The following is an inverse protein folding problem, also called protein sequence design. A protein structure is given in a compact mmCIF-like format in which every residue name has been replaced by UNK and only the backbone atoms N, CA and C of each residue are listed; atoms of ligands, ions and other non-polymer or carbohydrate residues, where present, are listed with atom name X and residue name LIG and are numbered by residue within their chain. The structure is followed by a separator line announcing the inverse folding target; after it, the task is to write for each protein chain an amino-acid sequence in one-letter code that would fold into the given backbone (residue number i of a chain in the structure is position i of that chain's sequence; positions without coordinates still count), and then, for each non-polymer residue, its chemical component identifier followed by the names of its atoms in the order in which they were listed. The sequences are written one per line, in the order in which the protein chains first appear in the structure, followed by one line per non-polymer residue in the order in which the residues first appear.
data_IF_729872278431
#
_entry.id   IF_729872278431
#
_cell.length_a   1.000
_cell.length_b   1.000
_cell.length_c   1.000
_cell.angle_alpha   90.00
_cell.angle_beta   90.00
_cell.angle_gamma   90.00
#
_symmetry.space_group_name_H-M   'P 1'
#
loop_
_entity.id
_entity.type
_entity.pdbx_description
1 polymer ?
#
# COMPACT_ATOMS: atom_id res chain seq x y z
N UNK A 1 -5.09 8.30 -3.77
CA UNK A 1 -3.58 8.80 -3.29
C UNK A 1 -2.35 8.86 -3.90
N UNK A 2 -2.21 7.42 -4.61
CA UNK A 2 -0.85 7.01 -5.68
C UNK A 2 -1.00 8.54 -6.47
N UNK A 3 -1.54 9.01 -7.46
CA UNK A 3 -1.71 10.30 -8.21
C UNK A 3 -1.53 10.89 -7.50
N UNK A 4 -2.29 11.41 -6.87
CA UNK A 4 -2.07 12.97 -6.12
C UNK A 4 -0.25 13.00 -5.52
N UNK A 5 0.18 11.89 -5.03
CA UNK A 5 1.25 11.65 -4.32
C UNK A 5 2.47 12.28 -5.37
N UNK A 6 1.90 11.44 -6.56
CA UNK A 6 2.97 11.32 -7.89
C UNK A 6 3.38 12.78 -8.52
N UNK A 7 1.74 13.38 -8.61
CA UNK A 7 1.81 14.69 -9.20
C UNK A 7 2.81 15.35 -8.72
N UNK A 8 2.76 15.54 -6.87
CA UNK A 8 3.40 16.09 -6.16
C UNK A 8 4.99 16.05 -6.22
N UNK A 9 5.61 14.76 -6.24
CA UNK A 9 7.04 14.33 -6.61
C UNK A 9 7.40 14.81 -7.95
N UNK A 10 6.52 15.10 -8.96
CA UNK A 10 6.27 15.68 -10.33
C UNK A 10 5.13 15.80 -11.44
N UNK A 11 5.30 16.85 -11.73
CA UNK A 11 3.62 16.91 -11.97
C UNK A 11 4.08 16.25 -13.69
N UNK A 12 5.24 16.32 -13.89
CA UNK A 12 5.51 15.90 -15.64
C UNK A 12 5.42 14.00 -15.29
N UNK A 13 6.00 13.40 -14.14
CA UNK A 13 5.75 12.15 -13.83
C UNK A 13 4.21 11.74 -13.81
N UNK A 14 3.56 12.46 -13.07
CA UNK A 14 2.30 12.50 -13.45
C UNK A 14 1.54 12.61 -14.83
N UNK A 15 1.57 13.05 -15.35
CA UNK A 15 1.05 13.60 -16.57
C UNK A 15 1.67 12.25 -17.75
N UNK A 16 3.12 12.06 -17.49
CA UNK A 16 3.73 10.60 -18.33
C UNK A 16 2.83 9.05 -18.18
N UNK A 17 2.79 9.09 -16.82
CA UNK A 17 1.83 8.21 -16.17
C UNK A 17 0.44 7.87 -16.73
N UNK A 18 0.21 8.68 -17.17
CA UNK A 18 -1.48 8.97 -17.42
C UNK A 18 -1.43 8.81 -19.25
N UNK A 19 -0.29 8.82 -20.13
CA UNK A 19 -0.17 8.04 -21.36
C UNK A 19 0.06 6.95 -21.46
N UNK A 20 -0.27 6.42 -23.02
CA UNK A 20 -0.18 4.84 -23.40
C UNK A 20 1.26 4.68 -23.63
N UNK A 21 1.78 4.88 -22.72
CA UNK A 21 3.52 4.26 -22.29
C UNK A 21 3.94 3.34 -21.97
N UNK A 22 4.47 2.73 -22.60
CA UNK A 22 4.96 1.46 -21.68
C UNK A 22 5.16 1.00 -20.79
N UNK A 23 4.84 0.59 -19.77
CA UNK A 23 4.73 -0.02 -18.21
C UNK A 23 6.43 -0.36 -18.17
N UNK A 24 6.88 -0.29 -17.13
CA UNK A 24 8.19 -0.80 -16.26
C UNK A 24 7.62 -1.97 -14.80
N UNK A 25 8.24 -3.21 -15.36
CA UNK A 25 7.56 -4.18 -14.09
C UNK A 25 8.61 -3.29 -12.82
N UNK A 26 8.19 -3.93 -11.82
CA UNK A 26 9.49 -3.88 -10.44
C UNK A 26 8.89 -4.84 -9.58
N UNK A 27 10.40 -5.46 -9.41
CA UNK A 27 10.29 -7.00 -8.57
C UNK A 27 9.43 -6.81 -7.21
N UNK A 28 10.17 -5.31 -6.44
CA UNK A 28 9.13 -5.01 -4.88
C UNK A 28 7.81 -4.98 -5.49
N UNK A 29 7.58 -4.06 -6.32
CA UNK A 29 5.71 -3.85 -6.45
C UNK A 29 5.33 -5.10 -7.03
N UNK A 30 5.61 -5.69 -7.88
CA UNK A 30 4.74 -7.42 -7.69
C UNK A 30 4.74 -8.35 -6.37
N UNK A 31 5.90 -8.81 -5.69
CA UNK A 31 5.91 -8.81 -4.66
C UNK A 31 5.02 -8.33 -3.64
N UNK A 32 4.91 -7.13 -3.26
CA UNK A 32 4.27 -6.18 -2.46
C UNK A 32 2.77 -6.49 -3.09
N UNK A 33 2.45 -6.31 -4.30
CA UNK A 33 1.06 -6.75 -4.51
C UNK A 33 0.29 -8.12 -4.58
N UNK A 34 1.42 -9.40 -4.46
CA UNK A 34 1.43 -11.01 -3.49
C UNK A 34 1.10 -10.91 -2.63
N UNK A 35 1.50 -10.41 -1.84
CA UNK A 35 1.69 -10.17 -0.57
C UNK A 35 0.02 -10.01 0.02
N UNK A 36 -0.29 -8.58 -0.18
CA UNK A 36 -1.43 -8.15 -0.26
C UNK A 36 -2.72 -8.94 -0.35
N UNK A 37 -2.36 -9.41 -1.77
CA UNK A 37 -3.62 -10.49 -2.04
C UNK A 37 -3.83 -11.75 -1.70
N UNK A 38 -2.78 -12.43 -0.69
CA UNK A 38 -2.58 -13.50 0.11
C UNK A 38 -2.85 -12.90 1.49
N UNK A 39 -3.29 -11.71 2.05
CA UNK A 39 -3.32 -11.34 3.47
C UNK A 39 -4.76 -11.26 2.95
N UNK A 40 -5.26 -10.61 1.85
CA UNK A 40 -6.52 -9.71 1.40
C UNK A 40 -7.28 -11.92 1.69
N UNK A 41 -6.82 -12.62 0.80
CA UNK A 41 -7.32 -14.20 0.91
C UNK A 41 -7.62 -14.69 2.19
N UNK A 42 -6.13 -14.56 2.88
CA UNK A 42 -6.53 -15.21 3.60
C UNK A 42 -7.85 -14.43 5.07
N UNK A 43 -7.86 -13.40 4.99
CA UNK A 43 -9.07 -12.45 5.66
C UNK A 43 -10.28 -12.70 5.28
N UNK A 44 -10.17 -13.55 3.90
CA UNK A 44 -11.88 -13.60 3.48
C UNK A 44 -11.71 -15.27 3.58
N UNK A 45 -10.76 -15.85 4.09
CA UNK A 45 -10.69 -17.79 3.69
C UNK A 45 -12.16 -18.09 4.51
N UNK A 46 -12.69 -18.69 3.49
CA UNK A 46 -13.87 -19.38 3.96
C UNK A 46 -14.00 -20.66 4.79
N UNK A 47 -13.98 -20.54 6.15
CA UNK A 47 -13.89 -21.57 7.28
C UNK A 47 -14.84 -22.31 7.42
N UNK A 48 -16.00 -22.05 6.86
CA UNK A 48 -17.19 -23.06 6.69
C UNK A 48 -17.15 -24.44 7.13
N UNK A 49 -17.52 -24.93 7.89
CA UNK A 49 -17.49 -26.99 7.84
C UNK A 49 -15.72 -27.09 8.27
N UNK A 50 -14.65 -26.63 8.95
CA UNK A 50 -13.52 -26.57 9.61
C UNK A 50 -13.81 -26.86 11.13
N UNK A 51 -13.10 -27.94 11.55
CA UNK A 51 -13.64 -28.45 12.82
C UNK A 51 -12.73 -26.86 13.85
N UNK A 52 -12.87 -26.22 14.38
CA UNK A 52 -12.50 -25.04 15.51
C UNK A 52 -11.40 -25.63 16.33
N UNK A 53 -11.37 -27.11 16.36
CA UNK A 53 -10.17 -27.31 16.91
C UNK A 53 -9.14 -27.09 15.95
N UNK A 54 -9.22 -27.35 14.88
CA UNK A 54 -8.05 -28.01 13.68
C UNK A 54 -6.75 -27.15 13.90
N UNK A 55 -5.79 -27.62 14.27
CA UNK A 55 -4.47 -26.91 14.43
C UNK A 55 -3.27 -27.43 13.06
N UNK A 56 -2.70 -26.85 12.91
CA UNK A 56 -1.02 -26.97 11.85
C UNK A 56 -1.67 -26.74 10.39
N UNK A 57 -2.93 -26.02 10.14
CA UNK A 57 -3.28 -25.37 9.21
C UNK A 57 -2.86 -23.94 8.44
N UNK A 58 -2.85 -23.31 9.63
CA UNK A 58 -2.26 -21.60 8.95
C UNK A 58 -1.13 -21.12 8.36
N UNK A 59 -0.22 -21.90 8.56
CA UNK A 59 1.29 -22.12 7.81
C UNK A 59 1.18 -22.43 6.02
N UNK A 60 0.29 -23.83 6.46
CA UNK A 60 0.37 -24.24 5.05
C UNK A 60 -0.80 -23.34 4.07
N UNK A 61 -1.51 -23.17 4.47
CA UNK A 61 -2.54 -21.84 3.81
C UNK A 61 -2.00 -20.89 3.55
N UNK A 62 -1.16 -20.02 4.39
CA UNK A 62 -0.50 -18.73 4.36
C UNK A 62 0.62 -19.09 2.73
N UNK A 63 1.27 -20.18 3.16
CA UNK A 63 2.37 -20.54 1.91
C UNK A 63 1.75 -21.05 0.30
N UNK A 64 0.32 -21.94 0.23
CA UNK A 64 -0.19 -21.93 -0.87
C UNK A 64 -0.94 -20.34 -1.32
N UNK A 65 -1.71 -19.91 -0.57
CA UNK A 65 -2.39 -18.81 -0.84
C UNK A 65 -1.15 -17.66 -1.54
N UNK A 66 0.08 -17.37 -0.87
CA UNK A 66 0.92 -16.53 -1.21
C UNK A 66 1.41 -17.43 -2.58
N UNK A 67 2.21 -18.83 -2.51
CA UNK A 67 2.07 -19.48 -4.16
C UNK A 67 1.71 -18.96 -5.03
N UNK A 68 0.00 -19.13 -4.96
CA UNK A 68 -1.01 -18.59 -5.97
C UNK A 68 -0.60 -17.35 -6.62
N UNK A 69 -0.83 -16.69 -5.49
CA UNK A 69 -0.52 -14.78 -6.00
C UNK A 69 0.75 -14.92 -6.48
N UNK A 70 1.91 -15.48 -6.15
CA UNK A 70 3.27 -15.53 -6.46
C UNK A 70 3.32 -16.00 -8.22
N UNK A 71 2.18 -16.91 -8.38
CA UNK A 71 2.41 -17.32 -10.16
C UNK A 71 1.58 -16.24 -10.92
N UNK A 72 0.52 -15.67 -10.00
CA UNK A 72 -0.44 -15.21 -10.88
C UNK A 72 0.61 -13.33 -11.38
N UNK A 73 1.22 -13.01 -9.74
CA UNK A 73 2.17 -11.88 -10.59
C UNK A 73 3.53 -11.93 -11.31
N UNK A 74 3.99 -13.32 -11.32
CA UNK A 74 5.05 -13.62 -12.43
C UNK A 74 4.39 -13.74 -13.56
N UNK A 75 3.09 -13.89 -13.97
CA UNK A 75 2.64 -14.04 -15.49
C UNK A 75 2.33 -12.82 -15.59
N UNK A 76 1.71 -11.69 -14.96
CA UNK A 76 1.61 -10.68 -15.02
C UNK A 76 2.87 -9.56 -15.02
N UNK A 77 3.86 -10.13 -14.19
CA UNK A 77 4.78 -9.35 -14.89
C UNK A 77 5.70 -9.55 -16.28
N UNK A 78 5.86 -10.61 -16.06
CA UNK A 78 6.71 -11.88 -18.01
C UNK A 78 5.87 -10.77 -19.18
N UNK A 79 4.59 -10.69 -18.76
CA UNK A 79 3.44 -9.70 -19.58
C UNK A 79 3.71 -8.64 -20.12
N UNK A 80 4.74 -7.77 -18.79
CA UNK A 80 4.90 -6.37 -18.54
C UNK A 80 6.33 -5.91 -19.85
N UNK A 81 5.45 -5.11 -21.17
CA UNK A 81 6.95 -4.84 -22.10
C UNK A 81 8.48 -4.66 -21.63
N UNK A 82 8.35 -3.85 -20.61
CA UNK A 82 9.62 -3.67 -19.67
C UNK A 82 9.92 -4.23 -18.46
N UNK A 83 10.36 -5.32 -18.67
CA UNK A 83 10.78 -6.24 -17.33
C UNK A 83 11.88 -6.44 -16.93
N UNK A 84 12.20 -6.51 -15.45
CA UNK A 84 13.92 -7.05 -15.25
C UNK A 84 13.54 -8.68 -15.54
N UNK A 85 14.87 -9.65 -14.74
CA UNK A 85 14.42 -10.75 -14.79
C UNK A 85 13.71 -11.49 -13.51
N UNK A 86 12.30 -11.91 -13.52
CA UNK A 86 11.95 -12.54 -12.28
C UNK A 86 12.65 -13.49 -11.38
N UNK A 87 12.46 -13.18 -9.88
CA UNK A 87 13.47 -13.63 -8.53
C UNK A 87 12.84 -14.27 -7.57
N UNK A 88 12.31 -15.68 -8.09
CA UNK A 88 11.95 -16.81 -7.65
C UNK A 88 12.44 -16.83 -6.08
N UNK A 89 13.98 -16.53 -6.09
CA UNK A 89 14.46 -16.59 -4.72
C UNK A 89 14.15 -15.51 -3.84
N UNK A 90 13.09 -14.51 -4.12
CA UNK A 90 12.31 -13.51 -3.66
C UNK A 90 11.15 -13.82 -2.70
N UNK A 91 10.37 -15.58 -2.40
CA UNK A 91 9.53 -15.99 -2.63
C UNK A 91 9.47 -15.98 -0.84
N UNK A 92 10.68 -16.61 -0.05
CA UNK A 92 10.58 -16.79 1.18
C UNK A 92 10.68 -15.38 1.94
N UNK A 93 11.41 -14.39 1.30
CA UNK A 93 11.26 -12.74 1.70
C UNK A 93 9.62 -12.16 1.64
N UNK A 94 9.07 -13.14 0.80
CA UNK A 94 7.62 -12.75 0.37
C UNK A 94 6.64 -13.31 1.01
N UNK A 95 7.03 -14.77 1.79
CA UNK A 95 6.50 -15.58 2.97
C UNK A 95 6.82 -14.69 4.23
N UNK A 96 7.77 -14.05 5.13
CA UNK A 96 8.14 -13.84 5.40
C UNK A 96 7.53 -12.29 6.39
N UNK A 97 7.49 -11.65 5.22
CA UNK A 97 6.63 -10.37 4.74
C UNK A 97 4.87 -10.70 5.36
N UNK A 98 4.10 -11.52 4.52
CA UNK A 98 2.66 -12.11 4.55
C UNK A 98 2.77 -12.53 5.92
N UNK A 99 3.42 -13.07 6.36
CA UNK A 99 3.34 -13.89 8.17
C UNK A 99 3.45 -12.81 8.84
N UNK A 100 4.38 -11.90 8.67
CA UNK A 100 4.84 -10.59 9.45
C UNK A 100 2.83 -9.49 9.49
N UNK A 101 2.46 -9.78 8.12
CA UNK A 101 1.09 -9.24 8.28
C UNK A 101 0.19 -9.56 8.94
N UNK A 102 -0.03 -10.82 9.04
CA UNK A 102 -0.69 -11.88 9.72
C UNK A 102 -0.46 -11.92 11.86
N UNK A 103 0.79 -11.43 11.68
CA UNK A 103 0.89 -11.68 12.84
C UNK A 103 0.58 -9.90 13.96
N UNK A 104 0.75 -9.04 12.50
CA UNK A 104 -0.22 -7.58 13.17
C UNK A 104 -1.88 -8.03 13.44
N UNK A 105 -2.52 -8.61 12.45
CA UNK A 105 -3.22 -9.09 13.03
C UNK A 105 -4.18 -9.56 13.76
N UNK A 106 -3.23 -10.63 14.18
CA UNK A 106 -2.94 -11.58 15.74
C UNK A 106 -3.11 -10.31 17.01
N UNK A 107 -2.09 -9.16 16.57
CA UNK A 107 -1.67 -7.86 18.23
C UNK A 107 -3.18 -7.33 18.10
N UNK A 108 -4.15 -7.12 16.57
CA UNK A 108 -4.91 -6.15 16.55
C UNK A 108 -6.19 -6.41 17.12
N UNK A 109 -6.41 -8.33 17.07
CA UNK A 109 -7.26 -8.95 17.66
C UNK A 109 -7.08 -9.03 19.43
N UNK A 110 -6.09 -8.81 19.64
CA UNK A 110 -5.14 -8.94 21.13
C UNK A 110 -5.70 -10.12 21.32
N UNK A 111 -4.79 -11.37 20.60
CA UNK A 111 -4.87 -12.52 20.58
C UNK A 111 -3.54 -12.86 20.65
N UNK A 112 -2.42 -13.67 21.36
CA UNK A 112 -1.74 -14.27 21.55
C UNK A 112 -0.98 -14.98 19.87
N UNK A 113 -0.27 -14.84 19.55
CA UNK A 113 0.67 -15.59 18.46
C UNK A 113 2.14 -15.91 19.12
N UNK A 114 2.05 -17.43 19.64
CA UNK A 114 3.35 -18.03 19.70
C UNK A 114 3.52 -18.65 18.43
N UNK A 115 3.37 -19.60 17.42
CA UNK A 115 3.28 -19.84 16.65
C UNK A 115 2.27 -19.94 15.84
N UNK A 116 2.66 -20.17 14.37
CA UNK A 116 1.43 -20.17 13.80
C UNK A 116 0.83 -21.60 13.57
N UNK A 117 1.66 -22.88 14.12
CA UNK A 117 1.62 -23.92 13.61
C UNK A 117 0.07 -24.39 14.85
N UNK A 118 0.21 -23.34 15.81
CA UNK A 118 -0.80 -23.60 17.25
C UNK A 118 -2.08 -22.62 17.07
N UNK A 119 -2.08 -22.19 16.06
CA UNK A 119 -3.46 -21.42 15.76
C UNK A 119 -4.73 -22.96 15.71
N UNK A 120 -5.53 -22.51 16.48
CA UNK A 120 -6.81 -23.11 16.16
C UNK A 120 -7.71 -22.64 14.78
N UNK A 121 -8.55 -23.20 14.32
CA UNK A 121 -9.87 -22.24 13.33
C UNK A 121 -10.42 -21.34 14.12
N UNK A 122 -10.95 -21.73 15.25
CA UNK A 122 -11.61 -20.74 15.88
C UNK A 122 -11.17 -19.55 16.48
N UNK A 123 -9.37 -19.38 16.55
CA UNK A 123 -8.73 -18.30 16.93
C UNK A 123 -8.95 -17.36 15.71
N UNK A 124 -8.35 -18.44 14.41
CA UNK A 124 -8.53 -17.69 13.28
C UNK A 124 -9.78 -16.51 13.25
N UNK A 125 -10.93 -17.51 13.26
CA UNK A 125 -12.34 -17.00 13.12
C UNK A 125 -12.13 -15.63 13.82
N UNK A 126 -12.03 -15.60 14.78
CA UNK A 126 -11.98 -14.41 15.74
C UNK A 126 -10.63 -13.18 15.33
N UNK A 127 -10.03 -14.17 14.48
CA UNK A 127 -9.10 -12.67 14.01
C UNK A 127 -9.61 -12.27 12.81
N UNK A 128 -10.57 -13.09 12.01
CA UNK A 128 -11.27 -12.58 10.98
C UNK A 128 -12.76 -11.49 11.53
N UNK A 129 -13.02 -11.79 12.76
CA UNK A 129 -13.85 -11.07 13.01
C UNK A 129 -14.02 -9.72 13.25
N UNK A 130 -12.25 -9.44 13.39
CA UNK A 130 -12.14 -7.77 13.38
C UNK A 130 -11.92 -6.82 12.50
N UNK A 131 -11.93 -7.51 11.02
CA UNK A 131 -12.18 -7.56 9.82
C UNK A 131 -13.42 -7.19 9.35
N UNK A 132 -13.16 -5.75 8.74
CA UNK A 132 -14.38 -4.95 8.49
C UNK A 132 -14.37 -5.31 6.98
N UNK A 133 -13.27 -4.57 6.02
CA UNK A 133 -13.49 -4.85 4.55
C UNK A 133 -11.97 -5.01 4.38
N UNK A 134 -11.62 -5.62 3.41
CA UNK A 134 -10.43 -5.51 2.46
C UNK A 134 -10.68 -5.04 1.85
N UNK A 135 -9.39 -4.92 0.86
CA UNK A 135 -8.89 -3.92 -0.52
C UNK A 135 -10.37 -3.06 -0.76
N UNK A 136 -10.77 -2.23 -0.05
CA UNK A 136 -12.35 -1.79 0.20
C UNK A 136 -11.93 -0.42 -1.23
N UNK A 137 -12.89 0.15 -1.84
CA UNK A 137 -12.67 1.26 -2.45
C UNK A 137 -13.59 2.25 -1.72
N UNK A 138 -12.55 3.42 -1.69
CA UNK A 138 -13.32 4.48 -0.83
C UNK A 138 -13.67 5.64 -2.34
N UNK A 139 -14.76 6.17 -1.59
CA UNK A 139 -15.02 7.50 -2.82
C UNK A 139 -15.33 8.86 -1.25
N UNK A 140 -14.59 9.93 -1.44
CA UNK A 140 -15.31 10.81 -1.36
C UNK A 140 -16.85 11.34 -1.51
N UNK A 141 -17.32 12.10 -0.49
CA UNK A 141 -19.13 12.59 -0.69
C UNK A 141 -19.18 13.51 -1.93
N UNK A 142 -18.31 14.14 -2.44
CA UNK A 142 -17.96 15.37 -3.96
C UNK A 142 -17.70 14.39 -4.55
N UNK A 143 -17.40 13.04 -4.97
CA UNK A 143 -16.97 12.49 -5.76
C UNK A 143 -15.42 12.51 -6.89
N UNK A 144 -14.61 13.51 -6.37
CA UNK A 144 -13.46 13.44 -6.77
C UNK A 144 -12.35 13.34 -6.52
N UNK A 145 -12.58 12.02 -5.12
CA UNK A 145 -10.98 11.44 -4.46
C UNK A 145 -11.47 9.84 -4.45
N UNK A 146 -10.79 9.24 -5.39
CA UNK A 146 -11.20 7.90 -4.83
C UNK A 146 -9.73 7.31 -4.24
N UNK A 147 -9.79 6.12 -3.59
CA UNK A 147 -8.52 5.27 -2.98
C UNK A 147 -9.04 3.89 -2.71
N UNK A 148 -8.15 3.36 -2.63
CA UNK A 148 -8.31 1.61 -2.35
C UNK A 148 -7.80 1.43 -1.09
N UNK A 149 -7.93 1.43 -0.09
CA UNK A 149 -7.70 0.69 1.46
C UNK A 149 -7.25 -1.00 1.34
N UNK A 150 -6.09 -1.20 1.90
CA UNK A 150 -5.96 -2.36 1.69
C UNK A 150 -6.63 -3.26 3.06
N UNK A 151 -6.91 -2.58 4.15
CA UNK A 151 -7.36 -3.20 5.28
C UNK A 151 -8.68 -2.29 6.25
N UNK A 152 -9.53 -2.91 6.09
CA UNK A 152 -10.63 -1.28 7.32
C UNK A 152 -10.57 -3.01 8.32
N UNK A 153 -10.38 -2.45 10.23
CA UNK A 153 -10.15 -3.28 10.85
C UNK A 153 -11.47 -3.05 12.03
N UNK A 154 -12.01 -3.41 13.11
CA UNK A 154 -12.43 -2.90 14.12
C UNK A 154 -10.63 -2.37 15.28
N UNK A 155 -11.53 -1.29 15.97
CA UNK A 155 -10.47 -0.68 16.83
C UNK A 155 -10.79 -1.78 18.38
N UNK A 156 -10.54 -2.41 18.62
CA UNK A 156 -10.49 -3.13 19.87
C UNK A 156 -9.73 -2.51 21.27
N UNK A 157 -8.94 -1.59 20.84
CA UNK A 157 -8.15 -0.47 21.84
C UNK A 157 -9.76 0.52 21.82
N UNK A 158 -10.00 1.03 21.29
CA UNK A 158 -11.50 2.43 22.08
C UNK A 158 -12.30 1.67 22.69
N UNK A 159 -12.36 2.22 23.76
CA UNK A 159 -13.37 1.96 25.05
C UNK A 159 -14.95 2.00 24.46
N UNK A 160 -15.11 2.42 23.82
CA UNK A 160 -16.29 2.69 22.99
C UNK A 160 -16.58 1.27 22.83
N UNK A 161 -16.29 0.72 21.87
CA UNK A 161 -16.08 -0.28 20.87
C UNK A 161 -16.39 -0.09 19.64
N UNK A 162 -16.24 1.34 19.23
CA UNK A 162 -16.83 1.42 17.89
C UNK A 162 -15.86 2.03 16.84
N UNK A 163 -14.59 2.33 17.72
CA UNK A 163 -13.78 2.56 16.36
C UNK A 163 -13.28 2.04 15.58
N UNK A 164 -12.67 2.43 14.65
CA UNK A 164 -12.31 2.00 13.24
C UNK A 164 -10.46 2.12 13.11
N UNK A 165 -10.08 1.03 12.38
CA UNK A 165 -8.43 1.56 11.69
C UNK A 165 -8.66 1.15 10.37
N UNK A 166 -8.05 2.51 9.77
CA UNK A 166 -7.69 2.58 8.36
C UNK A 166 -6.37 1.93 8.10
N UNK A 167 -6.10 0.46 7.70
CA UNK A 167 -4.82 0.14 7.66
C UNK A 167 -4.10 0.28 6.02
N UNK A 168 -3.04 0.40 6.58
CA UNK A 168 -2.13 0.15 4.89
C UNK A 168 -1.05 -0.79 5.19
N UNK A 169 -0.85 -1.66 4.36
CA UNK A 169 0.13 -2.65 4.30
C UNK A 169 1.14 -2.12 3.30
N UNK A 170 2.18 -2.45 4.38
CA UNK A 170 4.01 -1.83 3.77
C UNK A 170 4.44 -2.98 3.84
N UNK A 171 5.27 -3.29 2.65
CA UNK A 171 6.01 -4.57 2.34
C UNK A 171 7.42 -4.01 2.24
N UNK A 172 7.70 -2.73 2.31
CA UNK A 172 9.04 -2.05 2.09
C UNK A 172 9.68 -1.80 3.76
N UNK A 173 11.26 -1.62 3.45
CA UNK A 173 12.00 -1.28 4.40
C UNK A 173 11.00 0.10 5.43
N UNK A 174 10.51 -0.54 6.99
CA UNK A 174 10.40 0.68 7.96
C UNK A 174 10.90 1.63 7.70
N UNK A 175 10.42 2.60 7.91
CA UNK A 175 11.25 4.13 8.71
C UNK A 175 11.92 3.95 10.24
N UNK A 176 12.82 4.41 10.51
CA UNK A 176 13.44 4.17 11.67
C UNK A 176 12.83 5.05 12.52
N UNK A 177 12.39 6.17 13.00
CA UNK A 177 11.86 7.06 13.87
C UNK A 177 10.29 7.12 13.15
N UNK A 178 9.45 7.72 12.19
CA UNK A 178 8.98 8.63 12.31
C UNK A 178 7.97 7.98 10.74
N UNK A 179 7.23 8.04 10.13
CA UNK A 179 6.37 7.84 8.68
C UNK A 179 7.07 8.73 8.48
N UNK A 180 7.23 8.67 6.93
CA UNK A 180 7.73 9.96 5.97
C UNK A 180 6.11 10.43 5.97
N UNK A 181 6.78 11.57 5.62
CA UNK A 181 5.59 12.45 5.08
C UNK A 181 4.42 11.97 3.52
N UNK A 182 4.93 11.32 2.50
CA UNK A 182 4.20 10.59 1.36
C UNK A 182 3.63 9.92 2.26
N UNK A 183 3.86 8.64 3.36
CA UNK A 183 2.87 7.70 3.72
C UNK A 183 2.12 8.36 4.92
N UNK A 184 2.62 9.45 5.48
CA UNK A 184 1.16 9.74 6.53
C UNK A 184 0.46 10.24 5.82
N UNK A 185 0.57 11.26 4.75
CA UNK A 185 -0.36 12.21 3.61
C UNK A 185 -1.05 10.99 3.41
N UNK A 186 -0.35 9.44 2.49
CA UNK A 186 -1.73 8.76 2.16
C UNK A 186 -2.67 8.10 3.46
N UNK A 187 -1.73 7.63 4.46
CA UNK A 187 -2.49 7.43 5.39
C UNK A 187 -3.99 8.27 6.36
N UNK A 188 -3.44 9.92 6.03
CA UNK A 188 -4.31 10.64 6.30
C UNK A 188 -5.79 10.51 5.06
N UNK A 189 -5.37 10.56 4.16
CA UNK A 189 -5.79 10.83 2.83
C UNK A 189 -6.85 9.19 2.75
N UNK A 190 -6.95 8.49 3.40
CA UNK A 190 -7.92 7.50 3.87
C UNK A 190 -8.19 7.26 4.53
N UNK A 191 -7.77 7.86 6.14
CA UNK A 191 -9.00 8.36 7.08
C UNK A 191 -9.85 9.62 6.54
N UNK A 192 -9.51 10.69 5.91
CA UNK A 192 -10.10 11.42 5.89
C UNK A 192 -11.53 11.54 5.14
N UNK A 193 -11.35 10.79 3.95
CA UNK A 193 -12.23 9.87 3.15
C UNK A 193 -13.45 9.04 3.51
N UNK A 194 -13.00 7.96 4.71
CA UNK A 194 -13.65 7.17 5.59
C UNK A 194 -14.80 8.10 6.12
N UNK A 195 -13.69 9.05 6.87
CA UNK A 195 -14.65 9.63 7.79
C UNK A 195 -16.15 10.34 7.28
N UNK A 196 -15.70 11.14 6.02
CA UNK A 196 -17.40 11.02 5.21
C UNK A 196 -18.19 9.98 5.20
N UNK A 197 -17.59 8.64 5.35
CA UNK A 197 -18.42 7.53 4.93
C UNK A 197 -19.26 6.48 6.45
N UNK A 198 -18.43 6.70 7.43
CA UNK A 198 -18.73 6.98 9.01
C UNK A 198 -19.57 7.25 9.62
N UNK A 199 -20.24 6.80 10.80
CA UNK A 199 -20.75 7.86 11.39
C UNK A 199 -19.89 9.10 12.47
N UNK A 200 -20.92 10.04 12.24
CA UNK A 200 -20.23 11.41 13.03
C UNK A 200 -19.18 11.51 13.64
N UNK A 201 -19.36 10.55 15.03
CA UNK A 201 -18.81 10.74 16.25
C UNK A 201 -17.69 9.32 15.99
N UNK A 202 -17.89 8.69 14.97
CA UNK A 202 -16.73 7.26 15.10
C UNK A 202 -15.75 7.67 14.97
N UNK A 203 -14.38 6.87 16.16
CA UNK A 203 -13.23 7.08 16.33
C UNK A 203 -12.54 7.02 14.84
N UNK A 204 -11.43 6.91 14.13
CA UNK A 204 -11.10 6.48 13.25
C UNK A 204 -9.58 6.64 13.33
N UNK A 205 -8.61 5.83 13.53
CA UNK A 205 -7.11 5.67 13.06
C UNK A 205 -6.61 5.29 12.09
N UNK A 206 -5.67 5.83 11.63
CA UNK A 206 -5.10 5.39 10.60
C UNK A 206 -3.48 5.29 10.59
N UNK A 207 -3.42 4.23 9.96
CA UNK A 207 -1.79 2.96 10.51
C UNK A 207 -1.50 2.50 8.86
N UNK A 208 0.07 2.74 9.35
CA UNK A 208 0.99 2.05 8.35
C UNK A 208 1.26 0.55 8.85
N UNK A 209 1.43 -0.35 8.64
CA UNK A 209 1.75 -1.73 8.88
C UNK A 209 2.76 -2.18 8.12
N UNK A 210 4.12 -2.29 8.60
CA UNK A 210 5.12 -3.30 7.94
C UNK A 210 5.52 -4.13 8.37
N UNK A 211 5.39 -5.09 7.93
CA UNK A 211 5.15 -6.33 7.82
C UNK A 211 6.48 -7.25 7.48
N UNK A 212 7.48 -6.46 7.14
CA UNK A 212 8.85 -6.91 7.42
C UNK A 212 9.55 -7.28 8.50
N UNK A 213 8.98 -6.57 9.60
CA UNK A 213 9.22 -6.40 10.86
C UNK A 213 8.15 -5.94 12.57
N UNK A 214 6.91 -6.10 11.98
CA UNK A 214 5.75 -6.24 12.72
C UNK A 214 5.35 -4.71 13.27
N UNK A 215 5.72 -3.85 12.56
CA UNK A 215 6.07 -2.62 13.28
C UNK A 215 4.65 -1.90 12.66
N UNK A 216 4.21 -1.28 13.57
CA UNK A 216 2.86 -0.52 13.22
C UNK A 216 3.34 0.99 13.51
N UNK A 217 3.03 2.07 12.97
CA UNK A 217 3.24 3.12 12.99
C UNK A 217 1.75 4.08 12.61
N UNK A 218 1.42 5.02 13.53
CA UNK A 218 0.39 5.83 13.40
C UNK A 218 0.36 6.70 12.81
N UNK A 219 -0.45 7.56 11.87
CA UNK A 219 -0.22 9.09 11.07
C UNK A 219 -1.31 9.72 11.85
N UNK A 220 -0.87 10.50 12.41
CA UNK A 220 -1.47 11.73 13.13
C UNK A 220 -1.42 13.12 12.54
N UNK A 221 -2.38 14.28 12.55
CA UNK A 221 -2.63 15.14 11.72
C UNK A 221 -3.75 15.98 11.29
N UNK A 222 -3.96 16.59 10.81
CA UNK A 222 -5.32 17.74 10.37
C UNK A 222 -5.78 17.02 9.23
N UNK A 223 -6.95 17.06 8.86
CA UNK A 223 -7.78 16.77 7.49
C UNK A 223 -7.14 17.12 6.29
N UNK A 224 -6.68 16.56 5.71
CA UNK A 224 -6.07 16.84 4.20
C UNK A 224 -7.05 16.87 2.81
N UNK A 225 -8.30 16.66 3.03
CA UNK A 225 -9.38 16.98 2.11
C UNK A 225 -9.16 18.00 1.42
N UNK A 226 -8.60 19.00 1.82
CA UNK A 226 -9.20 20.61 1.05
C UNK A 226 -8.40 20.53 0.06
N UNK A 227 -6.88 20.22 0.41
CA UNK A 227 -5.20 19.96 -0.07
C UNK A 227 -5.47 19.28 -1.23
N UNK A 228 -5.81 18.25 -0.98
CA UNK A 228 -6.26 16.83 -2.06
C UNK A 228 -7.26 17.00 -3.20
N UNK A 229 -8.36 17.85 -2.95
CA UNK A 229 -9.38 18.69 -3.60
C UNK A 229 -8.49 19.32 -4.56
N UNK A 230 -7.78 20.54 -3.48
CA UNK A 230 -6.84 21.37 -4.57
C UNK A 230 -6.08 20.86 -5.65
N UNK A 231 -5.32 19.83 -5.02
CA UNK A 231 -4.37 18.79 -5.84
C UNK A 231 -5.81 18.40 -7.43
N UNK A 232 -5.99 17.99 -6.78
CA UNK A 232 -7.10 16.89 -7.72
C UNK A 232 -7.52 18.38 -9.31
N UNK A 233 -7.91 19.59 -8.74
CA UNK A 233 -8.33 20.49 -9.63
C UNK A 233 -6.85 20.80 -10.69
N UNK A 234 -5.85 21.06 -9.88
CA UNK A 234 -4.26 21.15 -10.72
C UNK A 234 -4.11 19.94 -11.62
N UNK A 235 -4.59 18.76 -11.32
CA UNK A 235 -4.16 17.47 -11.57
C UNK A 235 -5.19 17.18 -12.83
N UNK A 236 -6.05 18.03 -13.44
CA UNK A 236 -6.74 17.92 -14.73
C UNK A 236 -5.90 17.70 -16.27
N UNK A 237 -5.87 17.28 -16.42
CA UNK A 237 -5.38 16.54 -18.21
C UNK A 237 -5.32 17.68 -18.75
N UNK A 238 -4.43 17.97 -19.25
CA UNK A 238 -4.44 18.82 -20.28
C UNK A 238 -3.49 18.34 -21.79
N UNK A 239 -3.78 18.69 -23.12
CA UNK A 239 -3.17 18.69 -24.41
C UNK A 239 -1.10 18.80 -24.10
N UNK A 240 -1.45 19.83 -23.51
CA UNK A 240 0.06 19.99 -23.18
C UNK A 240 0.98 19.78 -21.88
N UNK A 241 1.94 18.61 -21.88
CA UNK A 241 2.70 18.19 -20.73
C UNK A 241 2.93 19.14 -20.06
N UNK A 242 2.50 18.79 -18.67
CA UNK A 242 2.86 19.12 -17.28
C UNK A 242 4.41 19.88 -16.86
N UNK A 243 5.07 20.99 -16.17
CA UNK A 243 6.55 21.09 -16.12
C UNK A 243 7.01 19.92 -15.47
N UNK A 244 7.96 19.54 -15.58
CA UNK A 244 8.87 18.85 -14.82
C UNK A 244 9.74 19.86 -13.54
N UNK A 245 9.55 18.85 -12.25
CA UNK A 245 10.49 19.33 -11.57
C UNK A 245 11.06 18.21 -10.96
N UNK A 246 12.57 18.22 -11.91
CA UNK A 246 13.67 16.66 -11.46
C UNK A 246 14.26 17.38 -10.44
N UNK A 247 14.73 16.22 -10.02
CA UNK A 247 15.65 16.18 -8.76
C UNK A 247 16.35 14.64 -8.79
N UNK A 248 17.86 14.35 -8.28
CA UNK A 248 18.27 13.07 -8.32
C UNK A 248 17.33 12.16 -7.33
N UNK A 249 16.68 12.53 -6.29
CA UNK A 249 15.52 11.24 -5.68
C UNK A 249 14.61 10.71 -6.97
N UNK A 250 13.92 11.57 -7.01
CA UNK A 250 12.66 11.77 -7.83
C UNK A 250 13.00 10.61 -9.19
N UNK A 251 14.39 11.29 -9.81
CA UNK A 251 14.51 10.95 -11.43
C UNK A 251 15.04 9.66 -10.97
N UNK A 252 15.92 8.93 -10.43
CA UNK A 252 16.54 7.81 -9.84
C UNK A 252 16.16 6.84 -10.33
N UNK A 253 14.37 6.81 -9.88
CA UNK A 253 13.53 5.45 -9.77
C UNK A 253 12.36 5.94 -10.48
N UNK A 254 12.27 7.16 -11.66
CA UNK A 254 11.42 7.38 -12.43
C UNK A 254 11.20 6.70 -13.51
N UNK A 255 10.25 5.67 -13.64
CA UNK A 255 10.14 4.24 -14.66
C UNK A 255 9.72 5.29 -15.70
N UNK A 256 9.32 6.52 -16.20
CA UNK A 256 9.40 7.41 -17.13
C UNK A 256 10.26 7.78 -18.10
N UNK A 257 11.49 7.81 -16.94
CA UNK A 257 12.60 8.59 -17.54
C UNK A 257 13.49 8.87 -18.74
N UNK A 258 12.91 7.51 -19.57
CA UNK A 258 13.03 7.17 -20.89
C UNK A 258 12.19 7.69 -21.89
N UNK A 259 11.28 8.42 -21.40
CA UNK A 259 10.71 9.69 -22.03
C UNK A 259 10.56 10.60 -21.53
N UNK A 260 11.00 11.10 -20.88
CA UNK A 260 11.27 12.65 -20.21
C UNK A 260 12.41 13.30 -20.30
N UNK A 261 12.59 14.24 -21.26
CA UNK A 261 14.31 14.90 -21.71
C UNK A 261 14.49 15.77 -20.27
N UNK A 262 13.67 15.67 -19.09
CA UNK A 262 14.60 16.71 -18.08
C UNK A 262 15.35 16.05 -16.99
N UNK A 263 14.74 14.32 -17.37
CA UNK A 263 15.41 13.37 -15.83
C UNK A 263 17.21 13.78 -15.82
N UNK A 264 17.82 14.09 -16.88
CA UNK A 264 19.30 14.16 -16.97
C UNK A 264 20.01 15.25 -16.34
N UNK A 265 19.02 16.58 -16.63
CA UNK A 265 19.49 17.63 -15.98
C UNK A 265 19.34 17.75 -14.27
N UNK A 266 18.88 17.29 -13.84
CA UNK A 266 18.68 16.81 -11.88
C UNK A 266 20.23 16.19 -11.88
N UNK A 267 20.32 15.38 -12.67
CA UNK A 267 21.61 14.53 -12.31
C UNK A 267 23.29 15.44 -12.62
N UNK A 268 23.14 15.97 -13.33
CA UNK A 268 24.22 17.12 -14.16
C UNK A 268 23.94 18.76 -13.83
N UNK A 269 22.98 19.28 -12.88
CA UNK A 269 22.61 20.66 -12.71
C UNK A 269 23.90 21.32 -12.10
N UNK A 270 24.45 20.48 -11.06
CA UNK A 270 26.25 21.23 -10.77
C UNK A 270 27.23 21.47 -11.54
N UNK A 271 27.57 20.81 -12.90
CA UNK A 271 28.03 20.20 -13.65
C UNK A 271 28.06 21.45 -14.97
N UNK A 272 26.33 21.15 -15.37
CA UNK A 272 25.91 22.19 -16.28
C UNK A 272 25.77 23.77 -16.01
N UNK A 273 25.47 24.05 -14.58
CA UNK A 273 25.68 25.72 -14.67
C UNK A 273 26.93 26.43 -14.53
N UNK A 274 28.19 25.77 -14.84
CA UNK A 274 29.34 26.48 -15.18
C UNK A 274 29.56 26.38 -16.40
N UNK A 275 28.88 25.78 -17.32
CA UNK A 275 29.80 25.74 -18.61
C UNK A 275 28.10 26.30 -19.85
N UNK A 276 27.52 27.48 -19.15
CA UNK A 276 26.58 27.78 -20.00
C UNK A 276 26.11 27.54 -21.26
N UNK A 277 25.49 26.12 -21.53
CA UNK A 277 24.84 25.72 -22.36
C UNK A 277 23.36 25.80 -22.35
N UNK A 278 23.02 26.55 -22.04
CA UNK A 278 20.82 26.49 -22.87
C UNK A 278 20.90 28.06 -23.29
#
# INVERSE_FOLDING_TARGET
PSSWIRFEECPRKYWLSRQRLPRKASMAASMGTAIHNSVEDMCNLDMSGWDDEEIGWLHSSCRETLQKRWEEERTLFSETPRHPRWKDESFSVALDGMIGAISILFDKAMLPLEELSSVTVKIWKQVQDIVVATEANLESKCGRLMGRLDLLIKDLEDEANDGLIVADLKTGKPPEDELSEKVSRQLLFYRDIMKENVRENQDLRAEGWYSSNNTVYRAEGPSILEEAIGAWEMMKLTETPFPATPSEEACSFCEWKAWCPRWWVAKYEGELSQEGMF
#
